data_IF_192489754828
#
_entry.id   IF_192489754828
#
_cell.length_a   1.000
_cell.length_b   1.000
_cell.length_c   1.000
_cell.angle_alpha   90.00
_cell.angle_beta   90.00
_cell.angle_gamma   90.00
#
_symmetry.space_group_name_H-M   'P 1'
#
loop_
_entity.id
_entity.type
_entity.pdbx_description
1 polymer ?
#
# COMPACT_ATOMS: atom_id res chain seq x y z
N UNK A 1 -18.54 5.57 10.31
CA UNK A 1 -19.89 5.38 9.35
C UNK A 1 -19.11 5.24 7.57
N UNK A 2 -20.01 4.08 7.28
CA UNK A 2 -19.38 3.97 6.00
C UNK A 2 -20.70 3.94 4.86
N UNK A 3 -20.70 4.35 4.00
CA UNK A 3 -22.41 4.84 3.31
C UNK A 3 -22.08 4.10 1.77
N UNK A 4 -22.62 3.02 1.73
CA UNK A 4 -23.12 2.56 0.24
C UNK A 4 -23.48 3.41 -0.68
N UNK A 5 -23.49 3.53 -1.59
CA UNK A 5 -24.61 4.34 -2.66
C UNK A 5 -24.17 4.02 -4.11
N UNK A 6 -25.46 3.15 -4.19
CA UNK A 6 -25.82 2.00 -5.30
C UNK A 6 -26.41 2.97 -6.33
N UNK A 7 -25.57 3.61 -7.38
CA UNK A 7 -26.38 4.16 -8.46
C UNK A 7 -26.19 3.82 -9.86
N UNK A 8 -27.13 3.86 -10.78
CA UNK A 8 -26.37 3.32 -12.23
C UNK A 8 -25.48 4.35 -12.83
N UNK A 9 -24.53 3.53 -13.62
CA UNK A 9 -23.52 3.60 -14.35
C UNK A 9 -23.52 4.78 -14.89
N UNK A 10 -25.08 5.02 -15.64
CA UNK A 10 -25.22 6.37 -16.28
C UNK A 10 -25.14 7.51 -15.64
N UNK A 11 -25.53 7.49 -14.55
CA UNK A 11 -25.60 9.12 -13.73
C UNK A 11 -24.59 9.29 -12.91
N UNK A 12 -22.96 8.55 -13.00
CA UNK A 12 -21.79 9.03 -13.02
C UNK A 12 -21.02 9.30 -14.17
N UNK A 13 -20.04 10.27 -14.03
CA UNK A 13 -19.19 10.78 -15.49
C UNK A 13 -17.72 9.70 -15.04
N UNK A 14 -18.17 8.55 -16.25
CA UNK A 14 -16.42 7.93 -15.78
C UNK A 14 -15.70 7.79 -16.58
N UNK A 15 -15.59 9.35 -16.91
CA UNK A 15 -14.13 9.50 -17.41
C UNK A 15 -12.68 9.85 -16.01
N UNK A 16 -12.88 8.52 -15.36
CA UNK A 16 -12.14 7.90 -13.73
C UNK A 16 -11.33 6.95 -14.82
N UNK A 17 -9.80 7.00 -14.66
CA UNK A 17 -8.75 6.24 -14.82
C UNK A 17 -8.83 5.42 -13.26
N UNK A 18 -9.06 3.88 -12.63
CA UNK A 18 -8.89 3.20 -11.69
C UNK A 18 -7.93 3.61 -10.53
N UNK A 19 -7.02 4.88 -11.19
CA UNK A 19 -6.37 5.67 -9.88
C UNK A 19 -7.19 6.68 -9.70
N UNK A 20 -7.69 7.35 -9.56
CA UNK A 20 -8.94 8.54 -8.99
C UNK A 20 -9.34 8.56 -8.05
N UNK A 21 -9.52 9.14 -7.03
CA UNK A 21 -9.88 8.31 -5.71
C UNK A 21 -11.33 9.57 -5.83
N UNK A 22 -11.77 10.63 -6.76
CA UNK A 22 -12.82 11.35 -7.15
C UNK A 22 -13.47 10.73 -7.81
N UNK A 23 -14.76 10.43 -7.69
CA UNK A 23 -15.81 10.07 -8.44
C UNK A 23 -17.06 11.60 -9.19
N UNK A 24 -16.81 11.81 -10.37
CA UNK A 24 -18.12 12.80 -10.29
C UNK A 24 -19.71 12.64 -10.91
N UNK A 25 -20.85 12.85 -10.16
CA UNK A 25 -21.86 12.93 -10.29
C UNK A 25 -22.41 13.53 -11.36
N UNK A 26 -23.17 13.18 -11.83
CA UNK A 26 -24.24 13.84 -13.00
C UNK A 26 -25.16 14.91 -11.73
N UNK A 27 -25.72 14.92 -11.32
CA UNK A 27 -26.34 15.25 -10.73
C UNK A 27 -26.00 15.25 -8.72
N UNK A 28 -24.99 16.17 -8.56
CA UNK A 28 -24.17 16.39 -7.17
C UNK A 28 -25.33 17.14 -6.04
N UNK A 29 -26.52 17.77 -6.80
CA UNK A 29 -27.65 18.27 -5.35
C UNK A 29 -28.28 17.09 -5.10
N UNK A 30 -28.66 16.62 -5.79
CA UNK A 30 -29.30 15.39 -5.45
C UNK A 30 -28.67 13.77 -4.70
N UNK A 31 -27.04 14.01 -4.82
CA UNK A 31 -26.42 13.15 -4.09
C UNK A 31 -26.11 13.50 -2.72
N UNK A 32 -25.62 14.94 -2.88
CA UNK A 32 -25.64 15.69 -1.32
C UNK A 32 -26.80 15.72 -0.56
N UNK A 33 -28.25 15.51 -1.17
CA UNK A 33 -29.45 15.32 -0.41
C UNK A 33 -29.78 14.29 0.59
N UNK A 34 -29.67 13.25 -0.31
CA UNK A 34 -29.16 11.74 0.13
C UNK A 34 -28.11 11.47 1.29
N UNK A 35 -27.06 11.74 1.03
CA UNK A 35 -26.48 12.10 2.29
C UNK A 35 -27.18 13.00 3.21
N UNK A 36 -27.34 14.09 3.27
CA UNK A 36 -27.90 14.85 4.57
C UNK A 36 -29.24 14.26 5.00
N UNK A 37 -30.07 13.44 4.20
CA UNK A 37 -31.41 12.75 4.88
C UNK A 37 -31.10 11.89 5.26
N UNK A 38 -29.98 10.67 4.99
CA UNK A 38 -29.13 9.93 5.66
C UNK A 38 -28.43 9.96 7.21
N UNK A 39 -27.84 10.88 7.06
CA UNK A 39 -27.62 11.95 8.56
C UNK A 39 -28.31 12.16 9.24
N UNK A 40 -29.14 12.61 8.98
CA UNK A 40 -30.55 13.26 9.86
C UNK A 40 -31.22 12.38 10.73
N UNK A 41 -31.47 11.31 9.50
CA UNK A 41 -32.17 9.70 10.30
C UNK A 41 -31.69 9.12 11.14
N UNK A 42 -30.50 9.29 10.45
CA UNK A 42 -29.39 8.52 11.45
C UNK A 42 -29.23 9.44 13.03
N UNK A 43 -28.97 10.28 13.09
CA UNK A 43 -29.11 11.46 14.31
C UNK A 43 -30.37 11.20 14.98
N UNK A 44 -31.64 11.32 14.48
CA UNK A 44 -32.95 11.32 14.78
C UNK A 44 -33.05 9.92 15.86
N UNK A 45 -32.69 9.07 15.24
CA UNK A 45 -32.97 7.74 16.19
C UNK A 45 -31.50 6.98 17.08
N UNK A 46 -31.32 7.56 17.96
CA UNK A 46 -29.88 7.30 19.11
C UNK A 46 -30.55 6.13 19.61
N UNK A 47 -30.35 4.73 19.37
CA UNK A 47 -30.57 3.45 19.86
C UNK A 47 -30.35 2.72 18.99
N UNK A 48 -29.07 2.33 18.40
CA UNK A 48 -28.64 1.13 18.70
C UNK A 48 -27.16 1.33 17.55
N UNK A 49 -25.69 1.05 18.68
CA UNK A 49 -24.65 0.48 18.25
C UNK A 49 -23.59 1.54 17.13
N UNK A 50 -22.66 1.30 17.56
CA UNK A 50 -21.40 2.34 16.85
C UNK A 50 -21.09 2.08 15.20
N UNK A 51 -21.52 0.79 14.81
CA UNK A 51 -21.03 0.07 13.52
C UNK A 51 -22.67 0.16 12.37
N UNK A 52 -22.97 0.85 11.96
CA UNK A 52 -23.89 0.76 11.18
C UNK A 52 -23.39 1.28 9.56
N UNK A 53 -23.91 0.40 8.47
CA UNK A 53 -23.46 0.06 7.04
C UNK A 53 -24.71 0.81 6.84
N UNK A 54 -25.06 2.26 5.94
CA UNK A 54 -26.25 2.67 5.32
C UNK A 54 -26.35 2.46 3.81
N UNK A 55 -27.25 1.46 2.97
CA UNK A 55 -27.12 1.49 1.68
C UNK A 55 -27.93 2.26 1.23
N UNK A 56 -27.82 3.05 -0.02
CA UNK A 56 -28.72 3.82 -0.24
C UNK A 56 -29.05 3.24 -1.91
N UNK A 57 -30.16 2.63 -2.41
CA UNK A 57 -30.80 2.42 -3.32
C UNK A 57 -31.43 3.38 -4.45
N UNK A 58 -30.95 4.35 -5.25
CA UNK A 58 -31.64 5.22 -6.71
C UNK A 58 -32.65 4.28 -7.14
N UNK A 59 -34.05 4.40 -6.86
CA UNK A 59 -34.54 3.74 -7.86
C UNK A 59 -35.15 4.73 -9.31
N UNK A 60 -35.18 3.94 -10.72
CA UNK A 60 -35.22 5.07 -11.72
C UNK A 60 -36.89 5.75 -11.27
N UNK A 61 -37.65 5.82 -10.89
CA UNK A 61 -39.25 5.47 -11.24
C UNK A 61 -39.31 7.57 -10.68
N UNK A 62 -38.10 8.57 -10.19
CA UNK A 62 -37.92 9.43 -10.05
C UNK A 62 -37.73 10.55 -10.85
N UNK A 63 -37.29 10.45 -12.21
CA UNK A 63 -36.51 11.20 -13.27
C UNK A 63 -37.58 11.76 -14.32
N UNK A 64 -38.52 10.96 -14.19
CA UNK A 64 -39.57 11.58 -15.59
C UNK A 64 -40.24 13.01 -15.05
N UNK A 65 -40.11 13.92 -15.30
CA UNK A 65 -40.21 15.60 -15.17
C UNK A 65 -39.55 16.12 -13.99
N UNK A 66 -39.02 17.24 -13.96
CA UNK A 66 -39.66 18.64 -13.47
C UNK A 66 -38.07 19.45 -13.91
N UNK A 67 -38.51 20.82 -14.42
CA UNK A 67 -37.41 21.16 -14.50
C UNK A 67 -36.77 21.99 -13.75
N UNK A 68 -35.42 22.91 -13.58
CA UNK A 68 -34.62 23.45 -13.38
C UNK A 68 -34.80 24.58 -12.57
N UNK A 69 -35.81 24.56 -11.51
CA UNK A 69 -35.67 25.58 -10.65
C UNK A 69 -36.23 25.55 -9.19
N UNK A 70 -37.01 24.46 -8.63
CA UNK A 70 -37.34 23.97 -7.16
C UNK A 70 -37.25 22.99 -6.63
N UNK A 71 -35.60 22.17 -6.41
CA UNK A 71 -35.17 21.06 -5.78
C UNK A 71 -35.80 21.26 -4.23
N UNK A 72 -35.94 22.28 -3.87
CA UNK A 72 -35.97 22.58 -2.22
C UNK A 72 -37.03 22.12 -1.16
N UNK A 73 -38.03 21.70 -2.20
CA UNK A 73 -39.41 22.01 -0.98
C UNK A 73 -39.92 20.42 -1.44
N UNK A 74 -40.12 19.88 -2.50
CA UNK A 74 -40.73 18.35 -3.09
C UNK A 74 -40.52 17.03 -3.54
N UNK A 75 -38.99 16.75 -2.86
CA UNK A 75 -39.43 15.39 -3.21
C UNK A 75 -40.25 14.80 -1.55
N UNK A 76 -41.56 14.79 -1.77
CA UNK A 76 -42.41 13.70 -1.46
C UNK A 76 -41.79 12.66 -1.42
N UNK A 77 -42.12 11.89 -0.24
CA UNK A 77 -41.53 10.79 1.20
C UNK A 77 -41.49 9.49 0.71
N UNK A 78 -41.61 9.10 -0.68
CA UNK A 78 -42.40 7.96 -0.73
C UNK A 78 -41.58 7.11 -1.69
N UNK A 79 -40.47 7.79 -2.43
CA UNK A 79 -39.57 6.61 -3.84
C UNK A 79 -38.41 6.50 -2.90
N UNK A 80 -37.38 6.54 -2.05
CA UNK A 80 -36.29 6.04 -1.35
C UNK A 80 -36.68 4.99 -0.37
N UNK A 81 -36.05 4.06 -1.14
CA UNK A 81 -36.06 2.46 -0.01
C UNK A 81 -34.50 2.70 0.96
N UNK A 82 -34.83 3.91 1.97
CA UNK A 82 -33.17 3.16 2.79
C UNK A 82 -33.58 2.48 3.74
N UNK A 83 -32.41 1.61 3.42
CA UNK A 83 -32.48 -0.08 4.20
C UNK A 83 -31.30 0.47 4.96
N UNK A 84 -31.89 0.09 6.07
CA UNK A 84 -30.98 0.52 7.43
C UNK A 84 -30.47 -1.35 7.91
N UNK A 85 -29.52 -1.87 7.52
CA UNK A 85 -29.19 -3.38 7.87
C UNK A 85 -27.80 -2.68 9.22
N UNK A 86 -28.18 -3.31 10.03
CA UNK A 86 -27.17 -3.98 11.13
C UNK A 86 -25.71 -4.49 10.49
N UNK A 87 -24.75 -3.90 11.40
CA UNK A 87 -23.21 -3.84 10.65
C UNK A 87 -22.68 -5.27 10.99
N UNK A 88 -23.70 -5.98 11.51
CA UNK A 88 -23.28 -7.33 11.37
C UNK A 88 -23.87 -8.14 10.00
N UNK A 89 -22.44 -7.71 9.50
CA UNK A 89 -22.25 -8.84 8.32
C UNK A 89 -22.71 -10.21 8.90
N UNK A 90 -24.05 -11.10 8.51
CA UNK A 90 -23.84 -12.18 8.48
C UNK A 90 -22.84 -11.98 6.89
N UNK A 91 -21.70 -12.62 7.30
CA UNK A 91 -21.02 -13.36 6.27
C UNK A 91 -21.75 -14.78 6.02
N UNK A 92 -22.32 -14.62 4.72
CA UNK A 92 -22.92 -15.63 4.30
C UNK A 92 -21.54 -16.89 4.55
N UNK A 93 -21.79 -17.93 5.85
CA UNK A 93 -21.32 -18.71 5.88
C UNK A 93 -20.59 -19.62 5.31
N UNK A 94 -21.42 -19.64 3.73
CA UNK A 94 -20.81 -20.46 2.24
C UNK A 94 -20.11 -20.21 1.79
N UNK A 95 -19.13 -18.80 2.03
CA UNK A 95 -18.07 -18.08 1.29
C UNK A 95 -16.84 -18.67 2.31
N UNK A 96 -16.85 -19.69 2.77
CA UNK A 96 -15.22 -20.39 3.20
C UNK A 96 -14.32 -21.17 1.50
N UNK A 97 -14.30 -19.79 0.76
CA UNK A 97 -13.10 -20.02 0.22
C UNK A 97 -11.96 -20.60 1.27
N UNK A 98 -11.38 -21.67 1.56
CA UNK A 98 -10.35 -22.02 2.26
C UNK A 98 -8.87 -20.89 1.76
N UNK A 99 -8.90 -20.07 2.30
CA UNK A 99 -7.80 -19.06 2.55
C UNK A 99 -6.89 -19.84 3.10
N UNK A 100 -6.00 -20.61 2.13
CA UNK A 100 -4.51 -20.76 3.25
C UNK A 100 -3.48 -20.25 3.80
N UNK A 101 -3.70 -19.46 4.71
CA UNK A 101 -2.75 -18.29 5.52
C UNK A 101 -1.70 -19.13 5.97
N UNK A 102 -0.65 -19.56 5.43
CA UNK A 102 0.23 -20.35 5.95
C UNK A 102 1.34 -19.23 7.10
N UNK A 103 1.00 -18.12 7.05
CA UNK A 103 1.22 -17.42 7.92
C UNK A 103 0.58 -16.78 8.98
N UNK A 104 -0.48 -17.30 8.86
CA UNK A 104 -1.65 -16.98 9.76
C UNK A 104 -2.45 -15.85 10.09
N UNK A 105 -2.89 -15.43 11.32
CA UNK A 105 -3.28 -13.82 11.74
C UNK A 105 -2.08 -13.03 12.83
N UNK A 106 -1.83 -11.82 12.36
CA UNK A 106 -0.81 -10.95 13.30
C UNK A 106 -1.47 -10.97 14.92
N UNK A 107 -0.89 -11.11 15.70
CA UNK A 107 -1.50 -10.98 17.19
C UNK A 107 -0.97 -9.97 17.86
N UNK A 108 0.40 -10.05 17.70
CA UNK A 108 1.20 -8.65 18.85
C UNK A 108 2.45 -8.06 17.63
N UNK A 109 2.76 -6.84 18.18
CA UNK A 109 4.31 -6.75 17.87
C UNK A 109 5.25 -6.27 18.86
N UNK A 110 6.25 -6.92 18.75
CA UNK A 110 7.29 -7.08 20.08
C UNK A 110 8.40 -6.25 19.54
N UNK A 111 8.51 -4.98 20.54
CA UNK A 111 9.97 -3.74 20.37
C UNK A 111 9.80 -3.08 19.04
N UNK A 112 8.95 -3.19 18.62
CA UNK A 112 8.44 -2.56 17.14
C UNK A 112 9.40 -3.22 15.52
N UNK A 113 9.99 -4.21 16.11
CA UNK A 113 10.71 -5.04 15.25
C UNK A 113 10.44 -6.45 14.97
N UNK A 114 9.88 -7.40 15.64
CA UNK A 114 9.34 -8.59 15.54
C UNK A 114 7.51 -8.54 15.42
N UNK A 115 7.39 -9.47 14.36
CA UNK A 115 5.75 -9.41 14.57
C UNK A 115 5.61 -10.93 15.07
N UNK A 116 4.11 -11.43 15.85
CA UNK A 116 3.91 -12.49 16.39
C UNK A 116 2.74 -12.86 15.11
N UNK A 117 2.44 -13.68 14.59
CA UNK A 117 1.36 -14.46 14.05
C UNK A 117 0.71 -15.76 14.71
N UNK A 118 -0.21 -16.10 15.10
CA UNK A 118 -0.69 -17.37 15.37
C UNK A 118 -1.29 -18.34 14.01
N UNK A 119 -0.60 -19.54 13.56
CA UNK A 119 -1.22 -20.30 12.56
C UNK A 119 -2.54 -21.59 13.24
N UNK A 120 -2.55 -21.95 12.17
CA UNK A 120 -3.50 -23.54 13.14
C UNK A 120 -2.55 -24.61 14.26
N UNK A 121 -1.38 -24.06 13.58
CA UNK A 121 -0.24 -25.48 14.13
C UNK A 121 0.54 -24.70 15.19
N UNK A 122 0.48 -23.56 15.38
CA UNK A 122 1.42 -22.83 16.35
C UNK A 122 1.88 -21.32 16.23
N UNK A 123 2.89 -20.83 16.68
CA UNK A 123 3.33 -18.95 16.27
C UNK A 123 4.40 -19.24 15.32
N UNK A 124 4.08 -18.33 14.88
CA UNK A 124 5.00 -17.57 13.76
C UNK A 124 5.81 -16.45 14.71
N UNK A 125 7.03 -16.21 14.17
CA UNK A 125 7.85 -14.77 14.72
C UNK A 125 8.62 -14.56 13.22
N UNK A 126 8.38 -13.35 13.30
CA UNK A 126 8.54 -12.44 12.12
C UNK A 126 9.58 -11.29 12.27
N UNK A 127 10.68 -11.78 11.86
CA UNK A 127 11.79 -10.51 11.34
C UNK A 127 10.99 -8.85 10.45
N UNK A 128 10.46 -8.28 10.88
CA UNK A 128 9.87 -7.51 10.02
C UNK A 128 10.73 -6.74 9.49
N UNK A 129 11.82 -5.78 9.68
CA UNK A 129 12.62 -5.34 8.81
C UNK A 129 13.16 -6.32 8.06
N UNK A 130 13.84 -7.96 7.90
CA UNK A 130 14.60 -8.38 6.98
C UNK A 130 13.17 -8.90 5.99
N UNK A 131 11.93 -9.30 6.39
CA UNK A 131 10.78 -9.42 5.32
C UNK A 131 10.34 -8.56 4.67
N UNK A 132 10.40 -7.04 5.62
CA UNK A 132 10.04 -5.95 4.32
C UNK A 132 11.54 -5.87 3.12
N UNK A 133 12.52 -5.59 3.93
CA UNK A 133 13.42 -5.78 2.96
C UNK A 133 13.10 -6.90 1.40
N UNK A 134 13.09 -7.66 2.30
CA UNK A 134 13.20 -9.07 1.20
C UNK A 134 11.59 -8.32 -0.10
N UNK A 135 10.51 -8.50 0.89
CA UNK A 135 9.22 -7.95 -0.46
C UNK A 135 9.60 -6.96 -1.30
N UNK A 136 10.80 -6.06 -1.11
CA UNK A 136 11.04 -4.68 -1.62
C UNK A 136 11.87 -5.08 -2.81
N UNK A 137 12.92 -5.75 -2.41
CA UNK A 137 13.62 -6.26 -3.21
C UNK A 137 12.64 -7.29 -4.47
N UNK A 138 12.17 -8.15 -4.28
CA UNK A 138 11.77 -9.16 -5.00
C UNK A 138 10.59 -8.13 -5.80
N UNK A 139 9.56 -7.49 -5.35
CA UNK A 139 8.94 -6.28 -6.44
C UNK A 139 9.64 -5.62 -7.12
N UNK A 140 11.09 -4.93 -6.93
CA UNK A 140 12.14 -4.41 -7.67
C UNK A 140 12.60 -5.01 -8.68
N UNK A 141 13.22 -6.37 -8.54
CA UNK A 141 13.47 -7.29 -9.71
C UNK A 141 12.06 -7.48 -10.64
N UNK A 142 11.20 -8.10 -10.30
CA UNK A 142 9.96 -8.47 -10.80
C UNK A 142 9.72 -7.21 -11.66
N UNK A 143 9.55 -5.91 -11.04
CA UNK A 143 9.28 -4.69 -12.13
C UNK A 143 10.50 -5.00 -13.20
N UNK A 144 11.51 -4.94 -12.80
CA UNK A 144 12.67 -4.65 -13.57
C UNK A 144 12.74 -6.02 -14.82
N UNK A 145 12.74 -6.81 -14.82
CA UNK A 145 12.34 -7.81 -15.34
C UNK A 145 10.72 -7.07 -16.55
N UNK A 146 9.49 -6.75 -16.06
CA UNK A 146 9.38 -6.17 -17.15
C UNK A 146 9.38 -4.88 -17.95
N UNK A 147 10.24 -4.42 -17.68
CA UNK A 147 11.16 -3.50 -18.38
C UNK A 147 11.12 -1.79 -17.49
N UNK A 148 10.09 -1.89 -16.60
CA UNK A 148 10.25 -0.47 -15.90
C UNK A 148 9.79 -1.00 -14.37
N UNK A 149 10.15 -0.08 -13.62
CA UNK A 149 10.30 0.15 -12.52
C UNK A 149 9.31 1.45 -11.82
N UNK A 150 8.26 1.55 -11.64
CA UNK A 150 7.36 2.77 -11.53
C UNK A 150 7.84 3.67 -10.62
N UNK A 151 8.02 4.91 -11.78
CA UNK A 151 8.71 6.18 -10.34
C UNK A 151 7.70 7.22 -10.16
N UNK A 152 8.13 7.81 -9.35
CA UNK A 152 6.91 9.36 -8.74
C UNK A 152 7.52 10.88 -8.89
N UNK A 153 7.40 11.42 -9.41
CA UNK A 153 7.93 12.78 -9.80
C UNK A 153 7.90 13.92 -8.21
N UNK A 154 8.96 14.11 -7.74
CA UNK A 154 9.32 14.97 -6.50
C UNK A 154 8.56 16.30 -6.96
N UNK A 155 7.78 16.61 -5.42
CA UNK A 155 6.93 17.59 -5.45
C UNK A 155 7.93 19.34 -5.83
N UNK A 156 9.23 18.86 -5.08
CA UNK A 156 10.26 19.56 -5.01
C UNK A 156 11.36 18.98 -5.72
N UNK A 157 12.37 19.36 -6.90
CA UNK A 157 13.48 18.61 -7.15
C UNK A 157 14.14 18.37 -6.41
N UNK A 158 15.30 17.67 -6.03
CA UNK A 158 16.07 17.69 -4.76
C UNK A 158 17.65 17.85 -5.54
N UNK A 159 18.37 18.84 -4.86
CA UNK A 159 20.04 19.38 -5.18
C UNK A 159 21.07 18.54 -4.76
N UNK A 160 21.54 18.26 -5.26
CA UNK A 160 22.50 17.12 -4.48
C UNK A 160 23.79 17.63 -4.92
N UNK A 161 24.80 17.67 -3.86
CA UNK A 161 26.24 17.86 -3.85
C UNK A 161 26.98 16.33 -4.04
N UNK A 162 28.10 16.31 -4.86
CA UNK A 162 28.40 15.10 -4.67
C UNK A 162 30.08 15.21 -5.30
N UNK A 163 30.80 14.67 -5.63
CA UNK A 163 32.36 14.81 -5.37
C UNK A 163 32.49 14.37 -7.23
N UNK A 164 33.37 14.73 -7.74
CA UNK A 164 33.55 15.34 -9.31
C UNK A 164 33.34 13.63 -10.13
N UNK A 165 34.06 12.53 -9.13
CA UNK A 165 33.73 11.28 -9.84
C UNK A 165 32.76 10.37 -9.82
N UNK A 166 32.26 10.43 -8.51
CA UNK A 166 30.70 10.22 -7.89
C UNK A 166 29.53 10.79 -9.28
N UNK A 167 29.74 12.44 -9.64
CA UNK A 167 28.94 13.08 -10.22
C UNK A 167 29.03 12.37 -11.99
N UNK A 168 30.57 11.86 -12.46
CA UNK A 168 30.86 11.57 -13.59
C UNK A 168 30.19 10.09 -13.71
N UNK A 169 30.11 9.29 -12.39
CA UNK A 169 30.02 7.87 -12.86
C UNK A 169 28.56 8.04 -12.57
N UNK A 170 27.80 8.69 -11.71
CA UNK A 170 25.72 9.03 -11.97
C UNK A 170 25.65 9.45 -13.45
N UNK A 171 26.14 10.19 -14.25
CA UNK A 171 26.21 10.95 -15.89
C UNK A 171 26.55 9.58 -16.80
N UNK A 172 27.33 8.40 -16.08
CA UNK A 172 27.37 7.76 -17.00
C UNK A 172 26.72 6.73 -17.05
N UNK A 173 25.46 6.44 -15.95
CA UNK A 173 24.99 5.24 -15.82
C UNK A 173 23.93 6.13 -16.00
N UNK A 174 23.28 7.48 -16.06
CA UNK A 174 22.08 8.35 -16.70
C UNK A 174 20.86 7.05 -17.14
N UNK A 175 21.73 6.63 -17.75
CA UNK A 175 20.39 5.19 -18.21
C UNK A 175 19.62 4.27 -17.79
N UNK A 176 20.54 3.85 -17.16
CA UNK A 176 20.47 2.91 -16.06
C UNK A 176 19.85 3.00 -14.90
N UNK A 177 19.94 4.66 -14.49
CA UNK A 177 19.21 4.97 -13.65
C UNK A 177 17.58 5.28 -13.80
N UNK A 178 17.67 6.16 -14.52
CA UNK A 178 15.97 5.71 -15.88
C UNK A 178 15.43 4.68 -15.56
N UNK A 179 16.00 3.41 -15.92
CA UNK A 179 15.33 2.07 -15.81
C UNK A 179 14.67 1.52 -14.85
N UNK A 180 15.75 2.09 -13.30
CA UNK A 180 15.36 1.76 -12.05
C UNK A 180 14.69 2.33 -11.16
N UNK A 181 13.75 3.98 -12.57
CA UNK A 181 13.11 4.70 -11.68
C UNK A 181 13.86 5.83 -10.75
N UNK A 182 14.95 6.57 -11.30
CA UNK A 182 15.51 7.47 -11.17
C UNK A 182 15.76 8.51 -12.21
N UNK A 183 15.30 9.63 -12.06
CA UNK A 183 15.31 10.78 -13.01
C UNK A 183 16.37 11.18 -12.30
N UNK A 184 17.55 11.68 -13.02
CA UNK A 184 18.66 12.58 -12.67
C UNK A 184 19.02 13.39 -14.16
N UNK A 185 19.58 14.46 -13.43
CA UNK A 185 20.43 15.63 -14.38
C UNK A 185 21.72 16.17 -13.96
N UNK A 186 22.17 16.78 -14.43
CA UNK A 186 23.26 17.11 -13.96
C UNK A 186 23.30 18.70 -14.09
N UNK A 187 23.88 19.25 -12.88
CA UNK A 187 23.79 20.80 -12.80
C UNK A 187 25.07 21.42 -12.17
N UNK A 188 25.46 21.56 -12.94
CA UNK A 188 27.41 21.98 -13.03
C UNK A 188 28.25 20.82 -12.25
N UNK A 189 29.51 21.14 -12.35
CA UNK A 189 30.19 20.40 -12.08
C UNK A 189 30.24 18.84 -11.10
N UNK A 190 29.82 19.46 -10.01
CA UNK A 190 29.82 18.57 -8.54
C UNK A 190 28.39 18.29 -8.21
N UNK A 191 26.89 18.61 -9.46
CA UNK A 191 25.77 18.75 -8.70
C UNK A 191 24.91 18.06 -9.38
N UNK A 192 23.72 17.77 -8.78
CA UNK A 192 23.11 16.65 -9.72
C UNK A 192 21.67 17.08 -9.09
N UNK A 193 20.53 17.45 -9.66
CA UNK A 193 18.88 17.58 -9.91
C UNK A 193 18.20 16.01 -9.71
N UNK A 194 17.81 15.68 -8.73
CA UNK A 194 16.54 14.43 -9.03
C UNK A 194 15.34 14.87 -8.88
N UNK A 195 14.93 14.31 -10.23
CA UNK A 195 13.19 14.94 -10.11
C UNK A 195 12.21 13.73 -10.06
N UNK A 196 12.27 12.62 -10.54
CA UNK A 196 11.99 11.52 -10.06
C UNK A 196 12.62 9.80 -9.55
N UNK A 197 11.78 9.58 -8.63
CA UNK A 197 12.65 8.49 -7.90
C UNK A 197 11.10 7.53 -7.96
N UNK A 198 11.79 6.27 -7.72
CA UNK A 198 11.21 4.75 -7.61
C UNK A 198 9.84 4.76 -6.28
N UNK A 199 8.59 4.57 -6.89
CA UNK A 199 7.44 4.89 -5.87
C UNK A 199 7.45 3.99 -4.76
N UNK A 200 8.44 3.03 -5.12
CA UNK A 200 8.71 2.29 -3.58
C UNK A 200 9.10 2.82 -2.44
N UNK A 201 9.56 4.04 -2.92
CA UNK A 201 10.88 4.80 -1.94
C UNK A 201 10.05 6.33 -1.33
N UNK A 202 10.47 5.90 0.08
CA UNK A 202 10.15 7.22 0.60
C UNK A 202 10.87 8.58 0.17
N UNK A 203 10.21 9.50 0.84
CA UNK A 203 11.20 10.84 -0.16
C UNK A 203 11.90 11.42 1.15
N UNK A 204 12.13 10.39 2.22
CA UNK A 204 12.89 11.13 3.36
C UNK A 204 14.59 11.04 3.32
N UNK A 205 14.72 10.20 1.98
CA UNK A 205 16.72 9.68 2.08
C UNK A 205 16.85 9.90 1.03
N UNK A 206 16.53 10.57 0.08
CA UNK A 206 16.82 10.79 -1.58
C UNK A 206 18.65 10.75 -2.04
N UNK A 207 18.89 11.87 -0.86
CA UNK A 207 20.50 12.21 -0.89
C UNK A 207 20.92 11.54 -0.36
N UNK A 208 20.93 11.11 0.63
CA UNK A 208 21.56 9.25 1.05
C UNK A 208 21.61 8.03 0.29
N UNK A 209 20.50 8.25 -0.29
CA UNK A 209 20.18 7.05 -1.35
C UNK A 209 20.93 7.05 -2.68
N UNK A 210 21.26 8.41 -3.48
CA UNK A 210 21.74 8.76 -4.25
C UNK A 210 23.35 8.90 -4.10
N UNK A 211 24.13 9.27 -2.99
CA UNK A 211 25.02 9.07 -2.22
C UNK A 211 25.60 7.97 -2.57
N UNK A 212 24.98 6.79 -1.92
CA UNK A 212 25.33 5.45 -1.74
C UNK A 212 25.27 4.80 -2.89
N UNK A 213 24.83 4.92 -3.67
CA UNK A 213 24.51 4.82 -5.35
C UNK A 213 26.14 5.14 -5.81
N UNK A 214 26.15 6.46 -6.06
CA UNK A 214 27.51 7.06 -6.92
C UNK A 214 28.72 6.58 -5.89
N UNK A 215 28.87 6.15 -4.85
CA UNK A 215 29.60 5.35 -3.93
C UNK A 215 30.50 4.24 -4.60
N UNK A 216 29.37 3.68 -4.70
CA UNK A 216 28.96 2.23 -5.13
C UNK A 216 29.83 2.18 -6.49
N UNK A 217 29.17 2.87 -7.79
CA UNK A 217 29.61 2.67 -8.86
C UNK A 217 31.24 3.42 -9.17
N UNK A 218 31.64 4.26 -8.22
CA UNK A 218 33.17 4.66 -7.60
C UNK A 218 33.78 3.44 -7.52
N UNK A 219 33.21 2.21 -6.68
CA UNK A 219 34.42 1.69 -6.26
C UNK A 219 34.34 0.51 -7.11
N UNK A 220 35.64 0.34 -7.17
CA UNK A 220 36.82 -0.25 -8.28
C UNK A 220 36.69 -1.58 -7.99
N UNK A 221 35.72 -2.27 -7.01
CA UNK A 221 35.12 -3.56 -7.13
C UNK A 221 34.52 -3.91 -8.46
N UNK A 222 35.58 -4.28 -9.90
CA UNK A 222 34.74 -4.93 -11.01
C UNK A 222 33.71 -5.90 -11.24
N UNK A 223 32.45 -5.38 -10.81
CA UNK A 223 31.58 -5.80 -11.01
C UNK A 223 31.37 -6.00 -12.69
N UNK A 224 31.94 -6.97 -13.33
CA UNK A 224 31.90 -7.46 -14.52
C UNK A 224 30.36 -7.55 -15.06
N UNK A 225 29.22 -7.69 -14.42
CA UNK A 225 28.15 -7.80 -14.98
C UNK A 225 27.34 -7.08 -14.25
N UNK A 226 26.11 -6.16 -15.46
CA UNK A 226 25.37 -5.54 -14.98
C UNK A 226 24.47 -5.78 -13.94
N UNK A 227 23.75 -6.67 -14.26
CA UNK A 227 23.27 -7.55 -13.60
C UNK A 227 23.42 -7.56 -11.93
N UNK A 228 24.83 -7.76 -11.64
CA UNK A 228 25.36 -7.41 -9.89
C UNK A 228 24.98 -6.04 -9.73
N UNK A 229 25.42 -5.65 -10.41
CA UNK A 229 25.39 -3.76 -10.00
C UNK A 229 23.80 -3.48 -9.55
N UNK A 230 22.79 -3.72 -10.56
CA UNK A 230 21.64 -3.63 -10.47
C UNK A 230 21.12 -4.77 -9.14
N UNK A 231 21.41 -5.40 -8.50
CA UNK A 231 21.38 -6.11 -7.80
C UNK A 231 21.98 -5.18 -6.31
N UNK A 232 22.86 -4.75 -6.21
CA UNK A 232 23.45 -3.71 -5.24
C UNK A 232 22.92 -2.61 -4.96
N UNK A 233 22.49 -1.90 -5.97
CA UNK A 233 21.71 -1.27 -5.88
C UNK A 233 19.92 -1.18 -5.36
N UNK A 234 19.64 -2.09 -5.87
CA UNK A 234 18.29 -2.97 -5.28
C UNK A 234 18.00 -2.97 -3.73
N UNK A 235 19.29 -3.64 -3.22
CA UNK A 235 19.67 -4.11 -1.98
C UNK A 235 19.58 -2.90 -1.10
N UNK A 236 20.40 -1.80 -1.55
CA UNK A 236 20.42 -0.24 -1.06
C UNK A 236 18.99 0.41 -0.89
N UNK A 237 18.62 0.12 -1.74
CA UNK A 237 16.88 0.88 -2.11
C UNK A 237 15.84 -0.17 -0.93
N UNK A 238 16.45 -1.21 -0.91
CA UNK A 238 15.59 -2.00 -0.02
C UNK A 238 15.66 -1.89 1.18
N UNK A 239 17.01 -1.54 1.71
CA UNK A 239 17.00 -1.05 2.97
C UNK A 239 16.60 0.52 3.61
N UNK A 240 16.39 1.26 2.55
CA UNK A 240 15.98 2.89 2.33
C UNK A 240 14.29 2.53 2.11
N UNK A 241 13.68 1.82 1.92
CA UNK A 241 12.37 1.82 1.77
C UNK A 241 12.07 1.01 2.92
N UNK A 242 13.01 0.60 3.91
CA UNK A 242 12.71 0.24 5.09
C UNK A 242 12.58 0.68 6.09
N UNK A 243 12.46 2.05 6.39
CA UNK A 243 12.34 3.15 7.20
C UNK A 243 11.01 2.70 7.91
N UNK A 244 10.17 1.59 7.69
CA UNK A 244 9.14 1.18 8.72
C UNK A 244 9.89 0.61 9.78
N UNK A 245 11.24 0.12 10.02
CA UNK A 245 12.33 -0.31 11.03
C UNK A 245 11.41 0.80 12.32
N UNK A 246 11.36 -0.25 13.00
CA UNK A 246 11.33 1.01 14.44
C UNK A 246 9.60 1.61 14.51
N UNK A 247 8.77 1.14 13.72
CA UNK A 247 7.76 2.41 13.52
C UNK A 247 6.72 1.28 14.26
N UNK A 248 5.62 1.29 14.96
CA UNK A 248 4.36 0.58 15.74
C UNK A 248 3.51 0.25 14.40
N UNK A 249 3.18 -0.95 13.96
CA UNK A 249 1.81 -1.34 13.29
C UNK A 249 1.22 -1.74 13.97
N UNK A 250 -0.33 -1.35 12.94
CA UNK A 250 -1.50 -1.60 13.87
C UNK A 250 -1.74 -3.37 12.96
N UNK A 251 -2.81 -3.88 13.43
CA UNK A 251 -2.89 -5.47 13.31
C UNK A 251 -3.18 -5.39 11.61
N UNK A 252 -3.96 -4.68 10.88
CA UNK A 252 -4.16 -4.59 9.70
C UNK A 252 -2.76 -4.55 8.74
N UNK A 253 -1.93 -3.35 9.14
CA UNK A 253 -0.67 -3.45 8.47
C UNK A 253 -0.04 -4.50 8.60
N UNK A 254 0.16 -5.40 9.46
CA UNK A 254 0.88 -6.73 10.15
C UNK A 254 0.31 -7.44 9.22
N UNK A 255 -1.17 -7.68 9.39
CA UNK A 255 -1.38 -8.89 8.15
C UNK A 255 -1.14 -8.80 6.97
N UNK A 256 -1.30 -7.13 6.40
CA UNK A 256 -0.93 -6.88 5.34
C UNK A 256 0.27 -7.34 4.65
N UNK A 257 1.56 -7.23 5.45
CA UNK A 257 2.70 -7.96 5.88
C UNK A 257 2.89 -9.25 5.67
N UNK A 258 2.48 -9.63 6.02
CA UNK A 258 2.28 -11.23 6.34
C UNK A 258 1.57 -11.96 4.94
N UNK A 259 0.46 -11.04 4.70
CA UNK A 259 -0.17 -11.57 2.62
C UNK A 259 0.51 -10.98 1.74
N UNK A 260 1.73 -10.09 2.07
CA UNK A 260 2.75 -10.00 1.12
C UNK A 260 4.28 -10.44 0.73
N UNK A 261 4.17 -11.40 2.33
CA UNK A 261 4.99 -12.27 2.75
C UNK A 261 5.00 -13.73 1.64
N UNK A 262 3.45 -13.69 1.86
CA UNK A 262 3.11 -15.22 0.97
C UNK A 262 3.03 -15.03 -0.02
N UNK A 263 2.82 -13.87 -0.85
CA UNK A 263 3.06 -13.83 -2.25
C UNK A 263 4.54 -13.31 -2.92
N UNK A 264 5.63 -13.32 -2.20
CA UNK A 264 7.10 -13.44 -2.01
C UNK A 264 7.71 -14.37 -2.75
N UNK A 265 8.20 -14.21 -3.39
CA UNK A 265 9.27 -15.92 -3.43
C UNK A 265 10.46 -15.43 -2.55
N UNK A 266 10.87 -16.93 -2.27
CA UNK A 266 11.85 -16.83 -1.07
C UNK A 266 11.90 -15.53 0.34
N UNK A 267 10.87 -15.30 0.25
CA UNK A 267 10.39 -14.35 1.55
C UNK A 267 10.87 -15.14 2.90
N UNK A 268 11.21 -16.22 2.82
CA UNK A 268 11.54 -16.76 4.05
C UNK A 268 13.22 -16.46 4.84
N UNK A 269 13.96 -16.03 3.58
CA UNK A 269 15.39 -15.59 3.96
C UNK A 269 15.81 -14.62 3.47
N UNK A 270 16.44 -13.68 4.16
CA UNK A 270 16.86 -11.94 4.08
C UNK A 270 17.98 -12.00 2.92
N UNK A 271 18.64 -10.95 2.40
CA UNK A 271 19.31 -10.45 1.36
C UNK A 271 21.11 -11.34 1.76
N UNK A 272 21.30 -11.28 3.11
CA UNK A 272 22.05 -11.80 3.79
C UNK A 272 22.31 -13.43 4.29
N UNK A 273 20.63 -14.28 3.67
CA UNK A 273 20.58 -15.61 4.27
C UNK A 273 20.11 -16.03 5.62
N UNK A 274 19.92 -14.73 6.41
CA UNK A 274 19.21 -14.94 7.59
C UNK A 274 17.88 -15.48 7.48
N UNK A 275 16.98 -16.22 8.35
CA UNK A 275 15.74 -16.56 8.09
C UNK A 275 14.98 -15.09 8.73
N UNK A 276 13.83 -14.76 7.81
CA UNK A 276 13.28 -13.55 8.13
C UNK A 276 11.87 -14.03 9.30
N UNK A 277 11.64 -15.29 9.19
CA UNK A 277 10.64 -15.82 9.95
C UNK A 277 10.90 -17.35 10.77
N UNK A 278 10.85 -17.58 11.71
CA UNK A 278 10.91 -18.85 13.11
C UNK A 278 9.39 -19.19 12.90
N UNK A 279 8.99 -20.88 12.80
CA UNK A 279 8.09 -21.06 13.10
C UNK A 279 8.19 -22.10 14.49
N UNK A 280 7.34 -21.61 15.50
CA UNK A 280 7.41 -22.89 17.03
C UNK A 280 5.07 -23.41 16.91
N UNK A 281 6.11 -24.83 16.63
CA UNK A 281 4.74 -25.70 16.77
C UNK A 281 3.90 -26.00 18.17
N UNK A 282 2.64 -25.39 18.54
CA UNK A 282 2.06 -26.03 19.83
C UNK A 282 3.14 -27.32 20.43
N UNK A 283 2.92 -28.32 19.86
CA UNK A 283 4.02 -29.80 20.46
C UNK A 283 5.44 -29.18 20.80
N UNK A 284 6.04 -28.45 20.08
CA UNK A 284 7.23 -28.01 20.36
C UNK A 284 6.73 -27.46 21.92
N UNK A 285 6.28 -26.07 21.62
CA UNK A 285 5.96 -25.36 22.75
C UNK A 285 5.60 -26.26 23.95
N UNK A 286 4.73 -27.00 23.62
CA UNK A 286 4.18 -27.88 25.49
C UNK A 286 5.14 -28.49 26.00
N UNK A 287 6.13 -28.98 25.06
CA UNK A 287 7.40 -29.66 25.35
C UNK A 287 8.28 -28.77 26.40
N UNK A 288 8.80 -27.47 25.97
CA UNK A 288 9.27 -26.47 26.27
C UNK A 288 8.70 -26.06 27.66
N UNK A 289 7.83 -26.14 28.04
CA UNK A 289 6.73 -26.11 29.56
C UNK A 289 7.13 -27.46 30.54
N UNK A 290 7.63 -28.61 29.73
CA UNK A 290 7.17 -29.87 30.29
C UNK A 290 5.76 -30.72 30.40
N UNK A 291 4.90 -29.79 29.31
CA UNK A 291 3.42 -30.46 29.62
C UNK A 291 3.40 -31.53 28.30
N UNK A 292 3.12 -32.65 28.65
CA UNK A 292 2.90 -33.90 27.81
C UNK A 292 1.42 -33.78 26.93
#
# INVERSE_FOLDING_TARGET
>A
MILFIDIPYYMVDVNVHPAKTEVRFQNLNLIKSLIIKSIRKLISNPLNQINNVVNLKINNSSFENSDNKNIRTNLSQENLNIELLPASKTYDQNDKKSYNYPLGAAKAQLNSTFIISETSDGIILIDQHAAHERIVMEELKKNFHIGKIPSQILLIPEVINLNTLETNQLIENIKLLDEIGFKIEPFGENTIIVREVPEILDSSNISKIIKDIAENFSSKENIQNVNDKINEIFAKISCYGSVRAGRKLNVDEMNSLLRKMESTPNSGQCNHGRPTKITLSFDYLEKLFERK
#
